data_IF_338267679398
#
_entry.id   IF_338267679398
#
_cell.length_a   1.000
_cell.length_b   1.000
_cell.length_c   1.000
_cell.angle_alpha   90.00
_cell.angle_beta   90.00
_cell.angle_gamma   90.00
#
_symmetry.space_group_name_H-M   'P 1'
#
loop_
_entity.id
_entity.type
_entity.pdbx_description
1 polymer ?
#
# COMPACT_ATOMS: atom_id res chain seq x y z
N UNK A 1 37.04 -0.88 30.56
CA UNK A 1 36.15 -0.24 29.60
C UNK A 1 35.29 -1.25 28.86
N UNK A 2 33.76 -0.64 29.21
CA UNK A 2 32.91 -1.20 28.78
C UNK A 2 32.66 -1.09 27.16
N UNK A 3 32.83 -2.21 26.36
CA UNK A 3 32.19 -1.79 24.75
C UNK A 3 31.04 -2.19 24.31
N UNK A 4 30.46 -1.32 24.77
CA UNK A 4 28.90 -1.10 23.78
C UNK A 4 28.90 -1.37 22.86
N UNK A 5 28.69 -3.14 22.38
CA UNK A 5 28.65 -3.13 21.22
C UNK A 5 27.50 -2.77 20.29
N UNK A 6 27.35 -1.94 19.01
CA UNK A 6 26.75 -1.66 18.37
C UNK A 6 26.04 -2.43 17.63
N UNK A 7 24.94 -2.76 17.53
CA UNK A 7 24.10 -3.90 17.09
C UNK A 7 23.53 -2.95 15.89
N UNK A 8 24.49 -3.09 14.34
CA UNK A 8 24.11 -2.48 13.15
C UNK A 8 22.82 -3.37 12.43
N UNK A 9 21.85 -2.80 12.70
CA UNK A 9 20.52 -3.59 12.03
C UNK A 9 20.92 -3.58 11.00
N UNK A 10 21.87 -4.82 10.14
CA UNK A 10 21.73 -4.08 8.62
C UNK A 10 20.50 -4.49 7.69
N UNK A 11 20.19 -3.34 7.44
CA UNK A 11 18.51 -3.49 6.32
C UNK A 11 19.02 -4.17 4.97
N UNK A 12 18.41 -4.81 4.58
CA UNK A 12 19.28 -5.64 3.40
C UNK A 12 18.39 -5.34 2.24
N UNK A 13 18.94 -5.00 1.20
CA UNK A 13 17.71 -4.72 0.19
C UNK A 13 16.56 -5.69 -0.23
N UNK A 14 16.81 -6.79 -0.17
CA UNK A 14 15.89 -8.00 0.29
C UNK A 14 14.80 -7.71 1.07
N UNK A 15 15.01 -7.21 2.45
CA UNK A 15 14.25 -6.84 3.18
C UNK A 15 13.33 -5.42 3.05
N UNK A 16 13.44 -4.79 2.20
CA UNK A 16 12.76 -3.30 1.93
C UNK A 16 12.37 -3.34 0.32
N UNK A 17 12.94 -4.56 -0.30
CA UNK A 17 12.08 -5.21 -1.76
C UNK A 17 10.64 -5.71 -1.08
N UNK A 18 10.57 -6.51 -0.33
CA UNK A 18 9.64 -6.98 0.84
C UNK A 18 8.57 -5.79 1.24
N UNK A 19 9.30 -5.38 2.19
CA UNK A 19 8.32 -3.83 2.50
C UNK A 19 7.89 -3.42 1.52
N UNK A 20 8.43 -3.07 0.81
CA UNK A 20 7.84 -2.32 -0.40
C UNK A 20 6.89 -3.25 -1.35
N UNK A 21 6.54 -4.03 -1.32
CA UNK A 21 6.05 -5.26 -2.36
C UNK A 21 4.53 -5.22 -0.85
N UNK A 22 4.90 -5.05 0.08
CA UNK A 22 4.33 -5.03 1.07
C UNK A 22 2.89 -3.97 1.43
N UNK A 23 3.48 -2.86 1.12
CA UNK A 23 2.62 -1.66 1.01
C UNK A 23 2.17 -1.03 0.29
N UNK A 24 2.46 -1.52 -1.28
CA UNK A 24 2.14 -1.26 -2.86
C UNK A 24 1.07 -2.31 -2.93
N UNK A 25 1.10 -3.45 -2.18
CA UNK A 25 0.11 -4.36 -2.04
C UNK A 25 -1.04 -4.32 -1.39
N UNK A 26 -1.08 -3.49 -0.11
CA UNK A 26 -1.93 -2.73 0.88
C UNK A 26 -2.93 -1.53 0.40
N UNK A 27 -2.05 -0.99 -0.19
CA UNK A 27 -2.59 0.15 -1.25
C UNK A 27 -3.69 -0.36 -2.32
N UNK A 28 -3.28 -1.27 -3.26
CA UNK A 28 -4.08 -1.97 -3.71
C UNK A 28 -5.61 -2.73 -3.67
N UNK A 29 -5.57 -2.70 -1.89
CA UNK A 29 -6.64 -4.00 -1.82
C UNK A 29 -7.76 -3.41 -0.99
N UNK A 30 -7.66 -2.14 -0.48
CA UNK A 30 -8.59 -2.21 0.08
C UNK A 30 -10.02 -1.09 -0.82
N UNK A 31 -11.03 -1.77 -0.79
CA UNK A 31 -12.47 -1.34 -1.55
C UNK A 31 -12.51 0.57 -1.74
N UNK A 32 -12.22 0.87 -0.82
CA UNK A 32 -11.98 2.65 -0.84
C UNK A 32 -11.35 3.23 -1.69
N UNK A 33 -9.79 2.32 -1.64
CA UNK A 33 -8.34 2.90 -2.26
C UNK A 33 -9.50 3.00 -4.38
N UNK A 34 -9.90 1.70 -4.21
CA UNK A 34 -10.61 1.41 -5.63
C UNK A 34 -11.48 2.22 -6.28
N UNK A 35 -12.36 2.33 -5.39
CA UNK A 35 -14.00 3.24 -5.73
C UNK A 35 -13.19 4.52 -5.92
N UNK A 36 -11.98 4.85 -4.97
CA UNK A 36 -11.71 6.34 -4.79
C UNK A 36 -10.85 6.47 -6.68
N UNK A 37 -10.42 5.47 -7.03
CA UNK A 37 -10.33 5.33 -8.85
C UNK A 37 -11.19 5.75 -9.40
N UNK A 38 -11.78 4.50 -9.38
CA UNK A 38 -12.78 4.63 -9.91
C UNK A 38 -14.13 5.64 -10.32
N UNK A 39 -14.14 6.46 -8.72
CA UNK A 39 -14.81 7.70 -8.42
C UNK A 39 -13.90 9.15 -8.89
N UNK A 40 -13.10 9.07 -8.87
CA UNK A 40 -12.27 10.61 -8.98
C UNK A 40 -12.57 11.79 -8.39
N UNK A 41 -12.88 12.56 -9.68
CA UNK A 41 -13.37 13.73 -9.45
C UNK A 41 -14.96 13.98 -9.89
N UNK A 42 -15.87 12.67 -10.14
CA UNK A 42 -16.86 12.28 -10.47
C UNK A 42 -17.87 12.35 -9.39
N UNK A 43 -19.11 12.94 -9.83
CA UNK A 43 -20.46 12.84 -8.19
C UNK A 43 -20.67 11.39 -8.45
N UNK A 44 -20.80 10.59 -7.12
CA UNK A 44 -21.00 9.16 -6.91
C UNK A 44 -22.59 9.25 -7.54
N UNK A 45 -22.73 8.46 -8.76
CA UNK A 45 -23.81 7.58 -9.04
C UNK A 45 -24.01 5.82 -9.12
N UNK A 46 -25.13 5.71 -9.42
CA UNK A 46 -25.73 4.14 -9.35
C UNK A 46 -24.76 3.50 -10.38
N UNK A 47 -24.50 4.29 -11.74
CA UNK A 47 -24.20 3.74 -12.90
C UNK A 47 -22.86 3.57 -12.78
N UNK A 48 -22.36 4.78 -11.93
CA UNK A 48 -20.57 4.44 -11.78
C UNK A 48 -20.29 3.24 -10.66
N UNK A 49 -21.23 3.32 -9.54
CA UNK A 49 -20.80 2.21 -9.02
C UNK A 49 -21.19 0.83 -9.25
N UNK A 50 -21.92 0.70 -10.35
CA UNK A 50 -22.74 -0.59 -11.06
C UNK A 50 -21.88 -1.05 -12.08
N UNK A 51 -21.15 0.09 -12.68
CA UNK A 51 -20.07 0.18 -13.60
C UNK A 51 -18.55 -0.42 -13.21
N UNK A 52 -18.56 0.01 -12.14
CA UNK A 52 -17.23 -0.31 -11.35
C UNK A 52 -16.98 -1.34 -10.71
N UNK A 53 -18.35 -2.21 -10.49
CA UNK A 53 -18.27 -3.87 -9.92
C UNK A 53 -18.70 -5.07 -10.84
N UNK A 54 -18.66 -4.50 -12.05
CA UNK A 54 -19.34 -5.40 -13.42
C UNK A 54 -18.03 -5.95 -13.96
#
# INVERSE_FOLDING_TARGET
MNSKGYHSNRVSIASLLVAMGIIYGDIGTSPLYVLKAIVSDRPISELLVYGGIS
#
